data_IF_290696852845
#
_entry.id   IF_290696852845
#
_cell.length_a   1.000
_cell.length_b   1.000
_cell.length_c   1.000
_cell.angle_alpha   90.00
_cell.angle_beta   90.00
_cell.angle_gamma   90.00
#
_symmetry.space_group_name_H-M   'P 1'
#
loop_
_entity.id
_entity.type
_entity.pdbx_description
1 polymer ?
#
# COMPACT_ATOMS: atom_id res chain seq x y z
N UNK A 1 -14.73 1.63 -20.13
CA UNK A 1 -15.04 1.33 -18.35
C UNK A 1 -13.84 0.11 -17.83
N UNK A 2 -14.12 -1.01 -18.87
CA UNK A 2 -12.78 -1.93 -18.16
C UNK A 2 -11.08 -1.70 -18.33
N UNK A 3 -10.94 -0.86 -19.30
CA UNK A 3 -9.34 -0.61 -19.78
C UNK A 3 -8.70 0.43 -18.74
N UNK A 4 -10.04 1.49 -18.17
CA UNK A 4 -9.71 2.54 -16.67
C UNK A 4 -9.19 1.84 -15.48
N UNK A 5 -10.30 0.50 -15.62
CA UNK A 5 -10.46 -0.12 -14.22
C UNK A 5 -9.12 -1.13 -14.11
N UNK A 6 -8.70 -1.57 -15.73
CA UNK A 6 -7.43 -2.35 -15.31
C UNK A 6 -5.87 -1.08 -15.22
N UNK A 7 -5.98 -0.41 -15.71
CA UNK A 7 -5.39 0.68 -15.69
C UNK A 7 -4.98 1.35 -13.53
N UNK A 8 -5.95 1.46 -13.22
CA UNK A 8 -5.96 1.60 -11.85
C UNK A 8 -5.67 0.25 -11.15
N UNK A 9 -5.91 -1.05 -11.66
CA UNK A 9 -5.45 -1.82 -10.44
C UNK A 9 -3.96 -2.10 -11.09
N UNK A 10 -3.25 -1.88 -12.00
CA UNK A 10 -2.17 -1.97 -12.22
C UNK A 10 -1.35 -1.24 -11.59
N UNK A 11 -1.67 0.38 -11.38
CA UNK A 11 -1.29 1.47 -10.82
C UNK A 11 -1.07 1.10 -9.30
N UNK A 12 -2.26 0.48 -8.76
CA UNK A 12 -2.06 -0.10 -7.39
C UNK A 12 -1.11 -1.22 -7.15
N UNK A 13 -1.57 -1.65 -7.54
CA UNK A 13 -0.30 -2.92 -8.01
C UNK A 13 1.19 -2.20 -8.08
N UNK A 14 1.62 -1.20 -8.82
CA UNK A 14 3.02 -0.97 -8.94
C UNK A 14 3.51 0.21 -7.56
N UNK A 15 2.41 0.90 -6.96
CA UNK A 15 2.59 1.43 -5.82
C UNK A 15 2.37 0.40 -4.91
N UNK A 16 1.91 -0.43 -5.00
CA UNK A 16 1.84 -1.81 -3.63
C UNK A 16 3.63 -2.12 -3.45
N UNK A 17 3.86 -2.67 -4.55
CA UNK A 17 5.12 -2.94 -5.18
C UNK A 17 6.65 -1.95 -4.78
N UNK A 18 6.11 -0.60 -5.22
CA UNK A 18 7.33 0.44 -5.08
C UNK A 18 7.16 0.51 -3.01
N UNK A 19 5.97 0.47 -2.54
CA UNK A 19 5.95 0.85 -0.69
C UNK A 19 6.38 -0.13 -0.09
N UNK A 20 6.33 -1.98 -1.16
CA UNK A 20 7.13 -2.35 -0.49
C UNK A 20 8.55 -2.71 -0.55
N UNK A 21 8.83 -2.49 -1.62
CA UNK A 21 10.80 -1.92 -1.81
C UNK A 21 11.23 -0.70 -0.90
N UNK A 22 10.55 0.57 -0.39
CA UNK A 22 10.43 1.62 -0.08
C UNK A 22 11.00 1.34 1.77
N UNK A 23 9.80 0.08 2.31
CA UNK A 23 9.98 -0.25 3.57
C UNK A 23 10.67 -1.08 3.78
N UNK A 24 11.57 -1.94 3.10
CA UNK A 24 12.74 -3.03 2.86
C UNK A 24 13.88 -2.17 2.58
N UNK A 25 14.16 -0.98 2.04
CA UNK A 25 15.21 0.39 1.69
C UNK A 25 15.12 1.19 3.61
N UNK A 26 14.24 1.05 4.39
CA UNK A 26 14.18 2.31 5.56
C UNK A 26 13.73 2.79 5.07
N UNK A 27 13.11 3.62 4.26
CA UNK A 27 12.32 4.60 3.73
C UNK A 27 10.88 4.53 3.88
N UNK A 28 10.66 4.41 5.68
CA UNK A 28 9.56 4.44 5.87
C UNK A 28 8.12 6.29 5.30
N UNK A 29 8.71 6.97 5.42
CA UNK A 29 7.79 8.11 4.68
C UNK A 29 7.14 7.62 3.39
N UNK A 30 8.01 7.33 2.31
CA UNK A 30 7.63 7.33 1.19
C UNK A 30 6.79 5.31 1.13
N UNK A 31 7.10 4.49 1.81
CA UNK A 31 6.39 3.12 2.34
C UNK A 31 5.13 3.81 2.57
N UNK A 32 5.10 4.51 3.40
CA UNK A 32 3.71 4.63 4.11
C UNK A 32 2.81 5.33 3.07
N UNK A 33 3.37 6.25 2.31
CA UNK A 33 2.64 7.12 1.54
C UNK A 33 2.01 6.19 0.05
N UNK A 34 2.73 5.62 0.05
CA UNK A 34 3.00 4.48 -1.29
C UNK A 34 1.57 3.13 -0.93
N UNK A 35 1.94 3.07 0.03
CA UNK A 35 1.09 2.04 1.02
C UNK A 35 -0.39 2.58 1.30
N UNK A 36 0.05 2.89 1.59
CA UNK A 36 -1.63 4.30 1.40
C UNK A 36 -2.41 4.19 0.40
N UNK A 37 -1.68 5.61 -0.68
CA UNK A 37 -2.35 5.27 -2.07
C UNK A 37 -2.92 3.95 -2.60
N UNK A 38 -1.69 2.94 -2.74
CA UNK A 38 -2.50 1.64 -3.22
C UNK A 38 -3.22 1.14 -2.25
N UNK A 39 -3.60 0.55 -0.95
CA UNK A 39 -4.97 0.52 -0.52
C UNK A 39 -5.63 1.01 -0.56
N UNK A 40 -6.17 2.84 -0.83
CA UNK A 40 -7.34 3.28 -1.16
C UNK A 40 -7.43 3.15 -2.50
N UNK A 41 -6.91 2.74 -3.48
CA UNK A 41 -7.09 2.64 -5.20
C UNK A 41 -8.05 0.61 -4.67
N UNK A 42 -7.43 -0.30 -4.33
CA UNK A 42 -7.99 -1.16 -3.72
C UNK A 42 -9.13 -1.32 -3.52
N UNK A 43 -9.10 -0.66 -2.27
CA UNK A 43 -10.53 -0.42 -1.92
C UNK A 43 -11.80 0.10 -2.18
N UNK A 44 -11.33 1.21 -3.28
CA UNK A 44 -12.36 1.74 -3.99
C UNK A 44 -12.64 0.89 -5.68
N UNK A 45 -11.70 0.02 -5.66
CA UNK A 45 -11.84 -1.16 -6.79
C UNK A 45 -12.57 -2.24 -6.67
N UNK A 46 -12.55 -3.15 -5.23
CA UNK A 46 -12.67 -4.43 -4.22
C UNK A 46 -13.70 -4.42 -3.73
N UNK A 47 -13.47 -3.26 -2.99
CA UNK A 47 -14.51 -2.90 -1.73
C UNK A 47 -13.26 -3.37 -0.28
N UNK A 48 -13.42 -2.58 0.61
CA UNK A 48 -12.74 -2.55 1.75
C UNK A 48 -12.84 -3.82 2.81
N UNK A 49 -13.70 -4.84 2.46
CA UNK A 49 -13.44 -6.21 3.13
C UNK A 49 -13.13 -7.50 2.12
N UNK A 50 -12.62 -6.88 0.65
CA UNK A 50 -12.25 -7.55 -0.21
C UNK A 50 -10.76 -8.52 0.35
N UNK A 51 -10.65 -9.40 -0.35
CA UNK A 51 -9.20 -10.26 0.35
C UNK A 51 -8.31 -9.93 -0.43
N UNK A 52 -8.70 -9.11 -1.86
CA UNK A 52 -7.73 -8.41 -2.33
C UNK A 52 -6.74 -7.48 -1.72
N UNK A 53 -7.51 -6.41 -0.66
CA UNK A 53 -6.95 -4.92 -0.14
C UNK A 53 -5.93 -5.84 1.17
N UNK A 54 -6.49 -7.14 1.75
CA UNK A 54 -5.58 -7.83 3.10
C UNK A 54 -3.82 -7.70 2.72
N UNK A 55 -3.50 -7.97 1.75
CA UNK A 55 -2.15 -7.77 1.71
C UNK A 55 -1.52 -6.03 2.08
N UNK A 56 -2.22 -5.46 1.00
CA UNK A 56 -2.04 -4.06 1.45
C UNK A 56 -2.37 -3.56 2.92
N UNK A 57 -3.41 -3.86 3.27
CA UNK A 57 -3.53 -3.53 5.27
C UNK A 57 -2.28 -3.61 5.93
N UNK A 58 -2.16 -5.12 5.63
CA UNK A 58 -1.10 -5.51 6.59
C UNK A 58 -0.10 -5.30 6.41
N UNK A 59 1.03 -4.96 5.02
CA UNK A 59 2.04 -4.15 4.81
C UNK A 59 2.02 -2.58 5.95
N UNK A 60 0.99 -2.18 4.92
CA UNK A 60 0.52 -0.76 5.52
C UNK A 60 0.67 -0.70 6.84
N UNK A 61 -0.05 -1.45 7.84
CA UNK A 61 -0.14 -1.80 9.13
C UNK A 61 1.64 -1.87 9.54
N UNK A 62 2.47 -2.91 8.93
CA UNK A 62 3.54 -3.26 9.42
C UNK A 62 4.06 -1.53 9.52
N UNK A 63 4.07 -0.83 8.65
CA UNK A 63 4.66 0.57 7.95
C UNK A 63 5.00 1.23 9.35
N UNK A 64 3.64 1.52 9.52
CA UNK A 64 2.95 2.53 10.50
C UNK A 64 3.68 2.05 12.16
N UNK A 65 3.60 0.44 12.16
CA UNK A 65 4.43 0.20 13.71
C UNK A 65 6.19 0.40 13.01
N UNK A 66 6.63 0.31 12.30
CA UNK A 66 8.05 0.43 11.61
C UNK A 66 8.06 1.90 12.05
N UNK A 67 7.59 2.80 11.65
CA UNK A 67 7.74 4.55 12.00
C UNK A 67 7.38 4.71 13.35
N UNK A 68 6.66 4.37 13.86
CA UNK A 68 6.55 4.43 15.49
C UNK A 68 7.65 3.84 16.40
N UNK A 69 8.41 2.68 15.83
CA UNK A 69 9.54 2.08 16.37
C UNK A 69 10.60 2.91 16.08
N UNK A 70 11.17 3.25 15.15
CA UNK A 70 12.15 4.22 14.48
C UNK A 70 12.07 5.75 15.75
N UNK A 71 10.98 6.00 15.61
CA UNK A 71 10.73 7.22 16.54
C UNK A 71 11.30 7.13 18.23
N UNK A 72 11.37 6.02 18.25
CA UNK A 72 11.34 5.76 19.73
C UNK A 72 12.61 5.35 20.45
N UNK A 73 13.47 5.16 19.54
CA UNK A 73 14.55 4.99 19.30
C UNK A 73 15.77 6.45 19.45
#
# INVERSE_FOLDING_TARGET
>A
EEEEQEATVENAAKLFESGCNALKAGDLESASNDLCKALEMRVMLHGELAPECASAYYKYGSCLLYKVQAERD
#
